data_IF_898707001808
#
_entry.id   IF_898707001808
#
_cell.length_a   1.000
_cell.length_b   1.000
_cell.length_c   1.000
_cell.angle_alpha   90.00
_cell.angle_beta   90.00
_cell.angle_gamma   90.00
#
_symmetry.space_group_name_H-M   'P 1'
#
loop_
_entity.id
_entity.type
_entity.pdbx_description
1 polymer ?
#
# COMPACT_ATOMS: atom_id res chain seq x y z
N UNK A 1 16.94 -9.00 12.01
CA UNK A 1 16.57 -9.38 13.28
C UNK A 1 15.18 -8.80 12.52
N UNK A 2 14.22 -8.77 12.46
CA UNK A 2 12.85 -8.68 11.29
C UNK A 2 12.94 -7.13 11.62
N UNK A 3 12.89 -6.32 10.95
CA UNK A 3 12.50 -4.38 10.49
C UNK A 3 11.35 -4.84 11.55
N UNK A 4 10.10 -4.99 11.54
CA UNK A 4 9.11 -4.80 12.31
C UNK A 4 8.98 -5.79 13.71
N UNK A 5 9.65 -5.61 14.42
CA UNK A 5 9.25 -5.67 15.94
C UNK A 5 8.51 -4.71 16.78
N UNK A 6 7.08 -4.70 16.33
CA UNK A 6 6.43 -3.14 17.30
C UNK A 6 6.20 -3.06 18.46
N UNK A 7 7.15 -4.09 19.86
CA UNK A 7 7.92 -3.64 20.66
C UNK A 7 8.88 -2.57 20.88
N UNK A 8 9.79 -2.54 20.05
CA UNK A 8 11.17 -1.29 19.70
C UNK A 8 10.50 -0.09 20.73
N UNK A 9 11.20 0.50 21.05
CA UNK A 9 11.35 1.94 21.61
C UNK A 9 12.11 2.71 20.16
N UNK A 10 11.60 4.43 19.96
CA UNK A 10 11.43 5.26 18.99
C UNK A 10 13.22 5.15 18.80
N UNK A 11 13.96 5.14 19.60
CA UNK A 11 15.29 5.24 18.99
C UNK A 11 16.04 3.98 18.82
N UNK A 12 15.33 2.35 19.30
CA UNK A 12 15.59 1.29 18.49
C UNK A 12 15.32 1.47 17.19
N UNK A 13 13.98 1.82 16.93
CA UNK A 13 13.82 1.86 15.61
C UNK A 13 14.32 2.85 14.59
N UNK A 14 14.90 3.82 14.91
CA UNK A 14 15.91 4.73 14.26
C UNK A 14 17.25 4.19 14.14
N UNK A 15 17.72 3.49 14.80
CA UNK A 15 18.76 2.89 14.86
C UNK A 15 18.73 1.24 13.59
N UNK A 16 17.44 0.98 13.82
CA UNK A 16 17.25 -0.31 12.95
C UNK A 16 16.77 0.26 11.43
N UNK A 17 16.26 1.49 11.53
CA UNK A 17 15.91 1.86 9.97
C UNK A 17 17.37 2.09 9.90
N UNK A 18 18.48 3.10 10.12
CA UNK A 18 19.52 3.52 10.09
C UNK A 18 20.54 2.42 9.47
N UNK A 19 20.46 1.28 10.14
CA UNK A 19 21.44 0.04 10.16
C UNK A 19 20.69 -0.60 8.55
N UNK A 20 19.46 -0.73 8.07
CA UNK A 20 19.01 -1.43 6.84
C UNK A 20 19.41 -0.17 5.90
N UNK A 21 19.15 0.85 5.86
CA UNK A 21 19.63 2.06 5.25
C UNK A 21 21.21 1.34 4.63
N UNK A 22 22.11 1.54 5.40
CA UNK A 22 23.47 1.39 5.10
C UNK A 22 23.86 -0.04 4.38
N UNK A 23 23.03 -0.84 4.64
CA UNK A 23 22.65 -2.23 4.34
C UNK A 23 22.57 -2.43 2.86
N UNK A 24 20.96 -1.80 2.53
CA UNK A 24 21.05 -1.29 1.38
C UNK A 24 21.52 -0.94 0.21
N UNK A 25 22.12 0.40 0.54
CA UNK A 25 22.91 1.59 0.33
C UNK A 25 24.99 0.40 -0.28
N UNK A 26 24.77 -0.41 0.58
CA UNK A 26 26.17 -0.88 0.41
C UNK A 26 25.94 -2.31 -0.50
N UNK A 27 24.73 -2.65 -0.38
CA UNK A 27 24.23 -3.65 -1.82
C UNK A 27 23.83 -3.37 -2.88
N UNK A 28 23.73 -1.72 -2.94
CA UNK A 28 23.22 -1.30 -4.57
C UNK A 28 24.03 -1.10 -5.53
N UNK A 29 25.46 -1.34 -5.02
CA UNK A 29 26.85 -1.40 -5.47
C UNK A 29 26.94 -0.05 -6.74
N UNK A 30 26.81 1.16 -6.11
CA UNK A 30 26.86 2.44 -6.82
C UNK A 30 28.20 2.59 -7.21
N UNK A 31 28.30 2.87 -8.36
CA UNK A 31 29.78 3.29 -9.00
C UNK A 31 30.20 4.46 -8.03
N UNK A 32 31.35 5.08 -7.99
CA UNK A 32 31.48 6.41 -7.27
C UNK A 32 31.89 7.60 -8.11
N UNK A 33 31.72 6.92 -9.99
CA UNK A 33 31.91 8.37 -10.90
C UNK A 33 30.62 8.22 -11.57
N UNK A 34 29.25 7.91 -10.93
CA UNK A 34 27.84 8.08 -11.55
C UNK A 34 27.29 9.10 -11.12
N UNK A 35 26.99 9.35 -11.71
CA UNK A 35 25.77 10.57 -11.44
C UNK A 35 24.50 10.03 -10.78
N UNK A 36 24.53 10.30 -9.15
CA UNK A 36 23.16 9.71 -8.96
C UNK A 36 21.98 10.14 -8.97
N UNK A 37 20.58 9.97 -9.07
CA UNK A 37 19.14 10.68 -8.93
C UNK A 37 18.36 9.85 -7.97
N UNK A 38 18.22 10.20 -7.13
CA UNK A 38 17.24 9.34 -5.77
C UNK A 38 15.79 9.53 -6.25
N UNK A 39 15.23 8.37 -6.24
CA UNK A 39 13.76 8.45 -6.57
C UNK A 39 13.08 7.82 -4.85
N UNK A 40 12.25 8.63 -4.13
CA UNK A 40 11.76 7.66 -2.92
C UNK A 40 10.52 8.51 -2.72
N UNK A 41 9.95 7.36 -1.85
CA UNK A 41 8.37 7.50 -1.43
C UNK A 41 8.24 8.29 -0.28
N UNK A 42 6.95 9.44 -0.66
CA UNK A 42 7.33 10.24 0.46
C UNK A 42 6.62 9.95 1.95
N UNK A 43 5.89 8.75 2.25
CA UNK A 43 5.59 8.19 3.51
C UNK A 43 6.82 8.09 4.00
N UNK A 44 8.15 7.93 3.80
CA UNK A 44 9.44 7.29 4.89
C UNK A 44 10.77 7.75 3.85
N UNK A 45 10.39 9.23 3.10
CA UNK A 45 11.31 10.16 2.79
C UNK A 45 12.27 10.28 3.45
N UNK A 46 11.62 10.70 4.55
CA UNK A 46 12.92 11.89 5.69
C UNK A 46 13.60 10.51 6.26
N UNK A 47 13.46 9.24 6.59
CA UNK A 47 13.81 8.64 7.63
C UNK A 47 14.36 6.90 6.21
N UNK A 48 14.42 7.06 5.40
CA UNK A 48 14.63 6.21 4.45
C UNK A 48 15.41 7.07 3.24
N UNK A 49 14.89 7.91 2.45
CA UNK A 49 15.63 8.25 1.16
C UNK A 49 16.69 9.40 1.40
N UNK A 50 16.49 10.58 2.42
CA UNK A 50 17.28 11.46 2.89
C UNK A 50 18.69 10.78 3.49
N UNK A 51 18.82 9.95 3.76
CA UNK A 51 19.81 9.03 4.67
C UNK A 51 20.61 8.42 3.15
N UNK A 52 19.53 7.68 2.70
CA UNK A 52 20.39 7.26 1.21
C UNK A 52 21.12 8.53 0.47
N UNK A 53 20.23 9.31 -0.08
CA UNK A 53 20.91 10.74 -0.45
C UNK A 53 22.12 11.13 -0.09
N UNK A 54 22.25 10.98 1.74
CA UNK A 54 24.14 11.74 2.01
C UNK A 54 24.75 10.47 1.75
N UNK A 55 24.65 9.52 1.88
CA UNK A 55 25.12 8.15 1.79
C UNK A 55 26.07 8.38 0.30
N UNK A 56 25.05 8.03 -0.26
CA UNK A 56 25.53 8.21 -2.11
C UNK A 56 26.14 9.50 -2.53
N UNK A 57 25.76 10.46 -1.91
CA UNK A 57 25.87 12.27 -1.98
C UNK A 57 25.20 12.70 -3.65
N UNK A 58 24.03 11.98 -3.93
CA UNK A 58 23.16 11.94 -4.51
C UNK A 58 22.78 13.80 -4.73
N UNK A 59 22.95 14.49 -6.01
CA UNK A 59 22.82 15.85 -6.15
C UNK A 59 20.98 16.39 -6.06
N UNK A 60 20.49 15.39 -6.82
CA UNK A 60 19.04 15.74 -7.56
C UNK A 60 18.00 14.33 -6.89
N UNK A 61 17.05 14.59 -6.39
CA UNK A 61 15.93 13.81 -5.92
C UNK A 61 14.43 14.03 -6.91
N UNK A 62 13.53 12.82 -6.57
CA UNK A 62 12.33 13.08 -6.39
C UNK A 62 11.30 12.56 -5.25
N UNK A 63 10.78 13.35 -4.76
CA UNK A 63 10.09 12.67 -3.85
C UNK A 63 8.29 12.50 -4.36
N UNK A 64 7.53 11.77 -4.24
CA UNK A 64 6.13 11.11 -4.48
C UNK A 64 5.66 10.50 -3.85
N UNK A 65 4.39 11.01 -3.88
CA UNK A 65 3.17 10.95 -3.26
C UNK A 65 2.24 9.66 -3.63
N UNK A 66 2.64 8.35 -4.07
CA UNK A 66 1.76 7.47 -4.99
C UNK A 66 0.25 7.58 -3.56
N UNK A 67 -0.58 6.44 -4.52
CA UNK A 67 -1.64 6.48 -3.69
C UNK A 67 -2.08 4.97 -4.43
N UNK A 68 -2.45 3.85 -3.72
CA UNK A 68 -2.88 2.51 -4.64
C UNK A 68 -3.52 2.22 -4.40
N UNK A 69 -5.24 1.83 -5.17
CA UNK A 69 -5.96 1.35 -5.15
C UNK A 69 -6.14 0.10 -5.89
N UNK A 70 -6.95 -0.75 -5.99
CA UNK A 70 -7.88 -2.03 -6.44
C UNK A 70 -8.30 -1.28 -7.67
N UNK A 71 -7.51 -1.76 -9.10
CA UNK A 71 -8.09 -1.25 -10.06
C UNK A 71 -9.69 -1.58 -10.42
N UNK A 72 -10.69 -0.52 -10.49
CA UNK A 72 -12.16 -1.24 -10.98
C UNK A 72 -12.48 -2.04 -12.54
N UNK A 73 -11.02 -1.15 -13.21
CA UNK A 73 -11.09 -1.73 -14.80
C UNK A 73 -10.35 -2.77 -14.87
N UNK A 74 -9.29 -3.18 -14.18
CA UNK A 74 -8.43 -4.32 -14.32
C UNK A 74 -8.90 -5.06 -12.85
N UNK A 75 -8.98 -6.13 -12.44
CA UNK A 75 -9.56 -6.67 -10.99
C UNK A 75 -8.23 -6.97 -10.60
N UNK A 76 -7.26 -7.29 -11.29
CA UNK A 76 -5.91 -7.91 -10.64
C UNK A 76 -4.60 -7.40 -10.76
N UNK A 77 -4.83 -5.97 -10.96
CA UNK A 77 -3.83 -4.65 -10.52
C UNK A 77 -4.87 -4.18 -9.50
N UNK A 78 -3.00 -3.09 -9.54
CA UNK A 78 -3.55 -1.70 -8.67
C UNK A 78 -3.27 -0.50 -9.71
N UNK A 79 -4.04 0.62 -9.59
CA UNK A 79 -4.09 1.61 -9.73
C UNK A 79 -3.25 2.66 -8.96
N UNK A 80 -2.25 3.11 -9.34
CA UNK A 80 -0.88 4.06 -9.16
C UNK A 80 -2.23 5.67 -9.59
N UNK A 81 -1.67 6.24 -8.55
CA UNK A 81 -2.13 7.75 -8.99
C UNK A 81 -1.28 8.87 -7.94
N UNK A 82 -0.64 9.51 -8.38
CA UNK A 82 0.46 10.69 -7.07
C UNK A 82 -0.31 11.99 -7.24
N UNK A 83 -0.64 11.98 -6.20
CA UNK A 83 -1.15 12.89 -5.00
C UNK A 83 -0.59 14.63 -5.29
N UNK A 84 0.87 14.16 -5.05
CA UNK A 84 1.58 15.32 -4.84
C UNK A 84 2.94 14.69 -5.64
N UNK A 85 3.75 15.84 -5.67
CA UNK A 85 5.03 15.36 -6.17
C UNK A 85 6.26 16.25 -6.21
N UNK A 86 6.96 15.81 -6.28
CA UNK A 86 8.49 17.39 -6.36
C UNK A 86 9.75 16.35 -7.34
N UNK A 87 10.01 17.05 -8.48
CA UNK A 87 11.16 16.15 -9.51
C UNK A 87 11.67 17.24 -10.10
N UNK A 88 13.15 16.94 -9.02
CA UNK A 88 14.03 17.67 -10.02
C UNK A 88 14.54 17.11 -11.41
N UNK A 89 15.17 18.11 -12.07
CA UNK A 89 15.80 17.66 -13.18
C UNK A 89 16.66 16.29 -13.49
N UNK A 90 16.21 15.49 -14.20
CA UNK A 90 17.09 13.81 -13.99
C UNK A 90 18.26 14.11 -15.36
N UNK A 91 19.40 14.41 -14.63
CA UNK A 91 20.72 14.25 -15.61
C UNK A 91 20.65 13.13 -16.52
N UNK A 92 21.10 13.26 -17.58
CA UNK A 92 21.43 12.75 -18.88
C UNK A 92 22.61 11.58 -18.39
N UNK A 93 21.79 10.41 -18.52
CA UNK A 93 22.71 9.21 -18.32
C UNK A 93 22.92 8.45 -16.90
N UNK A 94 22.15 9.15 -16.06
CA UNK A 94 21.84 9.03 -14.27
C UNK A 94 22.08 7.90 -14.11
N UNK A 95 22.67 7.33 -12.87
CA UNK A 95 21.77 6.11 -12.73
C UNK A 95 20.78 6.57 -11.76
N UNK A 96 19.64 5.97 -11.82
CA UNK A 96 18.50 6.28 -11.03
C UNK A 96 18.23 5.02 -9.97
N UNK A 97 18.08 5.84 -8.84
CA UNK A 97 18.25 4.78 -7.85
C UNK A 97 16.84 4.97 -6.88
N UNK A 98 16.07 4.57 -7.06
CA UNK A 98 14.52 4.08 -6.41
C UNK A 98 14.71 3.38 -4.99
N UNK A 99 14.50 4.07 -3.56
CA UNK A 99 14.35 3.32 -2.44
C UNK A 99 13.31 3.96 -1.84
N UNK A 100 12.72 2.59 -0.83
CA UNK A 100 11.50 2.57 0.07
C UNK A 100 11.72 1.43 1.14
N UNK A 101 10.84 2.16 2.15
CA UNK A 101 11.41 0.77 2.77
C UNK A 101 10.19 -0.56 2.59
N UNK A 102 9.32 -0.67 1.64
CA UNK A 102 8.43 -1.56 1.32
C UNK A 102 8.50 -1.83 0.29
N UNK A 103 8.52 -2.49 -0.76
CA UNK A 103 8.69 -2.96 -2.18
C UNK A 103 7.74 -4.39 -2.18
N UNK A 104 6.24 -4.16 -2.38
CA UNK A 104 5.21 -5.03 -1.95
C UNK A 104 4.42 -5.06 -3.46
N UNK A 105 4.03 -4.07 -3.87
CA UNK A 105 3.46 -3.68 -5.06
C UNK A 105 4.23 -3.02 -6.07
N UNK A 106 4.46 -4.13 -7.61
CA UNK A 106 5.04 -3.88 -8.84
C UNK A 106 4.67 -2.68 -9.48
N UNK A 107 3.43 -2.33 -9.53
CA UNK A 107 2.93 -1.26 -10.39
C UNK A 107 3.33 0.00 -9.58
N UNK A 108 3.55 0.54 -8.57
CA UNK A 108 3.53 1.44 -7.49
C UNK A 108 5.40 1.73 -8.00
N UNK A 109 6.26 0.57 -8.01
CA UNK A 109 7.55 1.24 -8.69
C UNK A 109 7.62 1.44 -9.67
N UNK A 110 7.19 0.69 -10.72
CA UNK A 110 6.89 0.86 -12.28
C UNK A 110 6.71 2.61 -12.26
N UNK A 111 5.47 3.02 -11.69
CA UNK A 111 5.02 4.22 -11.96
C UNK A 111 5.78 4.55 -11.65
N UNK A 112 6.38 5.11 -10.41
CA UNK A 112 6.88 5.77 -9.71
C UNK A 112 8.76 6.12 -10.71
N UNK A 113 8.91 5.35 -11.24
CA UNK A 113 10.05 5.48 -11.79
C UNK A 113 9.58 5.54 -13.49
N UNK A 114 8.93 5.12 -14.04
CA UNK A 114 8.28 5.73 -14.75
C UNK A 114 7.76 7.21 -15.10
N UNK A 115 7.49 7.60 -14.03
CA UNK A 115 7.09 9.06 -13.98
C UNK A 115 8.19 9.91 -13.92
N UNK A 116 8.87 9.63 -13.14
CA UNK A 116 10.85 10.42 -13.61
C UNK A 116 11.20 10.57 -14.80
N UNK A 117 10.87 9.41 -15.56
CA UNK A 117 11.61 9.01 -16.09
C UNK A 117 11.06 9.23 -17.86
N UNK A 118 9.95 9.98 -18.11
CA UNK A 118 9.18 10.29 -19.10
C UNK A 118 9.68 10.65 -20.01
N UNK A 119 11.03 11.81 -19.89
CA UNK A 119 11.64 12.43 -20.84
C UNK A 119 13.11 12.14 -20.87
N UNK A 120 14.09 11.27 -20.44
CA UNK A 120 15.35 10.93 -19.77
C UNK A 120 15.33 9.34 -20.20
N UNK A 121 16.52 9.36 -20.26
CA UNK A 121 16.97 7.53 -20.72
C UNK A 121 18.49 8.07 -19.44
N UNK A 122 17.82 6.75 -18.68
CA UNK A 122 19.10 6.61 -17.62
C UNK A 122 20.14 5.83 -18.18
N UNK A 123 21.24 5.60 -17.61
CA UNK A 123 22.75 4.70 -17.88
C UNK A 123 21.95 3.22 -16.99
N UNK A 124 21.33 3.01 -15.95
CA UNK A 124 20.89 1.76 -15.19
C UNK A 124 19.59 2.30 -14.24
N UNK A 125 19.38 1.38 -13.81
CA UNK A 125 18.30 1.82 -12.62
C UNK A 125 18.58 0.72 -11.54
N UNK A 126 18.50 1.07 -10.23
CA UNK A 126 18.50 0.72 -9.30
C UNK A 126 17.46 0.81 -8.56
N UNK A 127 17.07 -0.64 -7.71
CA UNK A 127 15.93 -0.16 -6.80
C UNK A 127 16.50 -0.68 -5.65
N UNK A 128 16.10 0.20 -4.19
CA UNK A 128 16.36 -1.15 -3.04
C UNK A 128 15.34 -0.88 -1.84
N UNK A 129 15.19 -1.62 -1.09
CA UNK A 129 14.35 -1.88 -0.07
C UNK A 129 14.70 -2.76 1.47
N UNK A 130 14.12 -2.27 1.96
CA UNK A 130 14.39 -2.62 3.39
C UNK A 130 13.11 -4.56 3.44
N UNK A 131 12.37 -4.78 3.00
CA UNK A 131 11.22 -5.66 2.89
C UNK A 131 10.86 -5.66 1.18
N UNK A 132 10.98 -6.44 1.15
CA UNK A 132 10.34 -6.79 -0.48
C UNK A 132 9.88 -8.50 -0.82
N UNK A 133 9.23 -8.46 -1.76
CA UNK A 133 8.93 -9.45 -2.41
C UNK A 133 9.63 -10.35 -3.64
N UNK A 134 10.04 -11.47 -4.09
CA UNK A 134 10.71 -11.85 -5.05
C UNK A 134 9.97 -11.62 -6.47
N UNK A 135 8.43 -12.00 -6.34
CA UNK A 135 7.71 -11.87 -7.06
C UNK A 135 7.64 -10.10 -7.99
N UNK A 136 7.57 -9.58 -6.88
CA UNK A 136 7.69 -8.02 -6.82
C UNK A 136 9.05 -8.04 -8.23
N UNK A 137 10.17 -8.46 -7.09
CA UNK A 137 11.56 -7.61 -7.96
C UNK A 137 11.35 -8.14 -9.25
N UNK A 138 11.26 -9.08 -9.76
CA UNK A 138 11.16 -10.32 -11.18
C UNK A 138 10.65 -9.11 -11.91
N UNK A 139 9.45 -8.92 -11.81
CA UNK A 139 7.93 -8.44 -12.70
C UNK A 139 8.64 -6.82 -12.34
N UNK A 140 9.20 -5.89 -11.84
CA UNK A 140 9.53 -4.80 -12.06
C UNK A 140 10.55 -4.54 -12.80
N UNK A 141 11.58 -5.66 -12.61
CA UNK A 141 13.21 -5.77 -12.89
C UNK A 141 13.01 -6.08 -14.52
N UNK A 142 11.63 -7.06 -14.79
CA UNK A 142 11.20 -7.77 -16.34
C UNK A 142 10.88 -6.22 -17.13
N UNK A 143 9.87 -5.66 -16.50
CA UNK A 143 9.32 -4.58 -16.72
C UNK A 143 10.27 -3.71 -17.32
N UNK A 144 10.58 -3.06 -16.64
CA UNK A 144 11.94 -1.45 -16.87
C UNK A 144 13.41 -1.96 -17.74
N UNK A 145 13.90 -3.28 -17.63
CA UNK A 145 14.65 -3.68 -18.06
C UNK A 145 13.84 -3.60 -19.92
N UNK A 146 13.07 -4.34 -19.98
CA UNK A 146 12.45 -4.34 -21.30
C UNK A 146 11.66 -3.09 -22.03
N UNK A 147 11.45 -2.09 -20.95
CA UNK A 147 10.63 -0.64 -20.57
C UNK A 147 11.93 -0.05 -21.62
N UNK A 148 13.22 -0.10 -21.52
CA UNK A 148 14.15 1.10 -21.37
C UNK A 148 15.08 0.89 -21.84
N UNK A 149 16.03 -0.63 -22.05
CA UNK A 149 17.02 -1.38 -22.70
C UNK A 149 17.70 -0.59 -22.25
N UNK A 150 17.97 -0.85 -20.43
CA UNK A 150 18.62 -0.87 -19.58
C UNK A 150 19.12 -1.81 -18.48
N UNK A 151 19.68 -1.94 -17.83
CA UNK A 151 20.42 -2.43 -16.88
C UNK A 151 19.37 -2.04 -15.57
N UNK A 152 18.43 -3.32 -15.34
CA UNK A 152 18.00 -3.07 -13.88
C UNK A 152 18.22 -4.03 -12.67
N UNK A 153 18.41 -3.37 -11.68
CA UNK A 153 18.55 -4.07 -10.22
C UNK A 153 18.01 -3.99 -9.62
N UNK A 154 16.88 -4.82 -8.64
CA UNK A 154 16.35 -4.95 -7.55
C UNK A 154 17.07 -5.93 -6.19
N UNK A 155 16.88 -5.03 -5.28
CA UNK A 155 17.38 -5.63 -3.96
C UNK A 155 16.83 -5.41 -3.18
N UNK A 156 16.03 -6.10 -2.19
CA UNK A 156 15.40 -6.10 -0.85
C UNK A 156 16.72 -6.57 0.32
N UNK A 157 16.66 -5.98 1.39
CA UNK A 157 17.13 -6.37 2.65
C UNK A 157 16.52 -8.13 3.32
N UNK A 158 15.48 -7.89 3.28
CA UNK A 158 14.00 -8.83 4.09
C UNK A 158 13.20 -9.15 2.84
N UNK A 159 13.02 -10.58 2.52
CA UNK A 159 12.09 -10.81 1.65
C UNK A 159 10.66 -11.43 2.80
N UNK A 160 9.45 -11.21 2.07
CA UNK A 160 8.23 -11.89 2.36
C UNK A 160 8.01 -13.35 2.30
N UNK A 161 7.18 -14.36 2.22
CA UNK A 161 7.35 -15.63 2.27
C UNK A 161 6.59 -15.32 0.64
N UNK A 162 6.48 -16.73 -0.20
CA UNK A 162 5.92 -16.06 -1.10
C UNK A 162 4.48 -16.15 -1.17
N UNK A 163 3.41 -16.91 -0.35
CA UNK A 163 2.13 -16.80 -0.36
C UNK A 163 2.02 -15.85 0.38
N UNK A 164 2.28 -14.95 0.69
CA UNK A 164 1.55 -13.35 1.32
C UNK A 164 1.38 -12.00 0.25
N UNK A 165 0.12 -11.76 0.30
CA UNK A 165 -0.42 -11.22 -0.34
C UNK A 165 -0.07 -9.38 -0.04
N UNK A 166 0.68 -9.11 -0.85
CA UNK A 166 1.76 -7.76 -0.70
C UNK A 166 0.80 -6.42 -0.21
N UNK A 167 -0.29 -6.23 -0.73
CA UNK A 167 -1.24 -5.40 -0.25
C UNK A 167 -2.20 -5.30 0.83
N UNK A 168 -2.67 -6.72 1.36
CA UNK A 168 -2.59 -6.97 2.64
C UNK A 168 -1.98 -6.91 3.67
N UNK A 169 -0.70 -7.41 3.40
CA UNK A 169 0.01 -7.13 4.39
C UNK A 169 0.65 -5.64 4.77
N UNK A 170 0.66 -4.78 3.57
CA UNK A 170 0.78 -3.41 3.55
C UNK A 170 -0.24 -2.64 4.11
N UNK A 171 -1.62 -3.11 4.30
CA UNK A 171 -2.77 -2.39 5.16
C UNK A 171 -2.38 -2.97 6.26
N UNK A 172 -2.01 -4.46 6.41
CA UNK A 172 -1.99 -5.22 7.89
C UNK A 172 -1.07 -4.22 9.03
N UNK A 173 0.27 -3.70 8.04
CA UNK A 173 1.24 -3.22 8.84
C UNK A 173 0.92 -2.12 9.12
N UNK A 174 -0.03 -0.89 8.30
CA UNK A 174 -0.29 0.53 8.37
C UNK A 174 -1.35 0.50 9.80
N UNK A 175 -2.14 -0.81 9.72
CA UNK A 175 -2.87 -0.47 11.11
C UNK A 175 -2.18 -1.29 11.97
N UNK A 176 -0.89 -1.89 12.37
CA UNK A 176 -0.13 -2.46 13.32
C UNK A 176 0.51 -1.66 13.56
N UNK A 177 0.84 -0.57 12.72
CA UNK A 177 2.08 0.62 13.39
C UNK A 177 1.40 1.75 13.43
N UNK A 178 -0.12 1.85 13.58
CA UNK A 178 -1.00 3.23 14.16
C UNK A 178 -1.05 2.91 15.15
N UNK A 179 -0.60 2.95 16.07
CA UNK A 179 -0.51 2.48 17.63
C UNK A 179 -1.76 3.88 18.54
N UNK A 180 -1.63 4.66 17.52
CA UNK A 180 -2.78 6.16 18.58
C UNK A 180 -3.79 5.95 19.16
N UNK A 181 -3.54 6.14 20.22
CA UNK A 181 -4.76 5.94 21.21
C UNK A 181 -6.59 6.13 20.72
N UNK A 182 -6.10 7.48 20.10
CA UNK A 182 -7.19 8.35 18.95
C UNK A 182 -6.66 7.81 17.88
N UNK A 183 -7.14 7.18 16.79
CA UNK A 183 -7.17 7.30 15.27
C UNK A 183 -7.94 8.19 15.00
N UNK A 184 -7.70 9.49 14.74
CA UNK A 184 -8.18 10.75 14.38
C UNK A 184 -8.50 10.59 13.24
N UNK A 185 -9.60 10.07 12.66
CA UNK A 185 -10.11 9.58 11.13
C UNK A 185 -10.05 11.75 11.05
N UNK A 186 -9.67 12.06 9.91
CA UNK A 186 -9.37 13.25 8.84
C UNK A 186 -11.20 13.80 9.11
N UNK A 187 -11.41 15.13 8.36
CA UNK A 187 -12.62 16.09 9.32
C UNK A 187 -13.64 15.10 8.14
N UNK A 188 -14.30 14.08 8.30
CA UNK A 188 -14.96 13.46 7.21
C UNK A 188 -16.37 14.04 7.82
N UNK A 189 -17.38 14.16 6.50
CA UNK A 189 -18.51 14.32 6.28
C UNK A 189 -19.22 13.05 7.67
N UNK A 190 -20.41 13.09 7.96
CA UNK A 190 -20.62 11.91 9.29
C UNK A 190 -20.95 10.41 8.56
N UNK A 191 -21.33 10.64 7.27
CA UNK A 191 -22.04 9.77 6.59
C UNK A 191 -21.02 8.78 5.51
N UNK A 192 -19.77 9.44 5.78
CA UNK A 192 -18.60 8.62 5.17
C UNK A 192 -17.83 7.87 6.26
N UNK A 193 -17.69 8.55 7.24
CA UNK A 193 -17.57 7.37 8.70
C UNK A 193 -18.18 6.87 8.71
N UNK A 194 -19.61 6.67 8.91
CA UNK A 194 -20.15 5.58 8.97
C UNK A 194 -20.73 4.59 7.91
N UNK A 195 -20.09 4.63 6.64
CA UNK A 195 -19.97 3.72 5.93
C UNK A 195 -18.53 2.84 5.51
N UNK A 196 -17.08 3.89 6.26
CA UNK A 196 -16.09 3.62 6.56
C UNK A 196 -15.81 1.96 7.83
N UNK A 197 -17.29 2.79 8.50
CA UNK A 197 -17.21 1.61 9.95
C UNK A 197 -18.37 0.68 10.00
N UNK A 198 -18.98 0.54 8.56
CA UNK A 198 -19.87 -0.38 8.39
C UNK A 198 -21.02 -0.51 9.03
N UNK A 199 -21.54 1.07 9.45
CA UNK A 199 -22.50 1.17 10.08
C UNK A 199 -23.80 1.76 9.13
N UNK A 200 -24.96 1.60 9.36
CA UNK A 200 -25.96 2.15 8.39
C UNK A 200 -26.15 3.91 8.72
N UNK A 201 -25.89 4.42 7.63
CA UNK A 201 -25.92 6.03 7.99
C UNK A 201 -27.46 6.32 7.37
N UNK A 202 -28.46 6.69 8.29
CA UNK A 202 -29.66 7.47 7.75
C UNK A 202 -29.52 8.72 7.89
N UNK A 203 -29.57 9.27 6.58
CA UNK A 203 -29.27 10.76 6.58
C UNK A 203 -30.33 12.03 7.06
N UNK A 204 -31.45 11.17 7.58
CA UNK A 204 -32.48 11.94 8.12
C UNK A 204 -32.00 13.35 9.00
N UNK A 205 -32.14 14.12 8.58
CA UNK A 205 -32.19 15.42 9.29
C UNK A 205 -32.28 15.11 10.99
N UNK A 206 -32.16 14.97 11.56
CA UNK A 206 -32.29 15.32 13.13
C UNK A 206 -33.15 16.72 12.84
N UNK A 207 -34.57 16.37 13.15
CA UNK A 207 -35.55 17.35 13.09
C UNK A 207 -35.41 18.69 14.45
N UNK A 208 -34.16 19.36 14.18
CA UNK A 208 -34.15 20.26 15.01
C UNK A 208 -35.33 20.80 15.33
N UNK A 209 -35.77 21.64 16.44
CA UNK A 209 -36.74 22.27 16.51
C UNK A 209 -37.26 23.61 15.76
N UNK A 210 -37.97 23.64 14.75
CA UNK A 210 -38.40 24.84 14.37
C UNK A 210 -37.94 26.02 14.71
N UNK A 211 -37.56 27.14 14.18
CA UNK A 211 -37.12 28.52 14.73
C UNK A 211 -38.59 29.47 14.42
N UNK A 212 -39.98 28.98 14.90
CA UNK A 212 -40.93 29.95 14.36
C UNK A 212 -41.78 29.89 15.62
N UNK A 213 -41.89 30.47 16.88
CA UNK A 213 -42.92 31.25 17.57
C UNK A 213 -43.50 31.82 16.96
N UNK A 214 -44.56 32.67 17.64
CA UNK A 214 -45.61 31.57 18.89
C UNK A 214 -46.85 31.42 18.86
N UNK A 215 -47.43 30.54 19.44
CA UNK A 215 -48.85 30.34 19.56
C UNK A 215 -48.80 29.51 20.98
N UNK A 216 -49.54 30.67 21.80
CA UNK A 216 -50.13 30.32 22.63
C UNK A 216 -51.22 29.28 22.88
N UNK A 217 -51.44 28.05 23.52
CA UNK A 217 -52.48 27.04 23.05
C UNK A 217 -52.20 26.33 24.09
N UNK A 218 -52.90 26.21 25.65
CA UNK A 218 -53.30 25.12 26.70
C UNK A 218 -53.30 23.83 26.08
N UNK A 219 -52.78 22.93 26.35
CA UNK A 219 -53.88 21.16 26.20
C UNK A 219 -52.65 20.42 26.98
N UNK A 220 -52.60 19.79 28.10
CA UNK A 220 -52.21 18.71 28.12
C UNK A 220 -51.93 17.51 27.73
N UNK A 221 -51.39 16.79 27.78
CA UNK A 221 -50.92 15.39 27.22
C UNK A 221 -50.07 14.64 27.82
N UNK A 222 -50.00 13.95 28.73
CA UNK A 222 -49.33 12.96 29.86
C UNK A 222 -48.56 11.57 28.94
N UNK A 223 -47.32 11.94 28.70
CA UNK A 223 -46.51 11.05 28.06
C UNK A 223 -45.86 10.14 28.96
N UNK A 224 -46.50 9.06 28.71
CA UNK A 224 -45.04 7.95 29.91
C UNK A 224 -43.96 7.72 29.58
N UNK A 225 -43.37 7.86 30.43
CA UNK A 225 -41.82 7.48 30.51
C UNK A 225 -41.37 6.17 29.55
N UNK A 226 -40.76 6.19 28.30
CA UNK A 226 -39.98 5.13 27.72
C UNK A 226 -39.47 4.03 28.95
N UNK A 227 -39.61 2.77 28.98
CA UNK A 227 -38.56 1.84 29.63
C UNK A 227 -37.44 2.17 29.14
N UNK A 228 -36.01 1.54 29.84
CA UNK A 228 -35.01 1.46 29.61
C UNK A 228 -34.58 0.55 28.72
N UNK A 229 -34.11 0.08 27.53
CA UNK A 229 -34.02 -0.38 26.55
C UNK A 229 -32.39 -1.56 27.15
N UNK A 230 -33.40 -3.21 27.22
CA UNK A 230 -32.48 -3.89 27.88
C UNK A 230 -31.23 -4.17 26.66
N UNK A 231 -30.09 -4.26 27.17
CA UNK A 231 -28.77 -4.08 26.05
C UNK A 231 -28.32 -5.54 25.95
N UNK A 232 -28.91 -5.95 26.75
CA UNK A 232 -28.73 -7.54 26.40
C UNK A 232 -29.11 -8.66 24.96
N UNK A 233 -30.39 -7.86 24.91
CA UNK A 233 -30.86 -8.27 23.31
C UNK A 233 -29.92 -7.68 22.08
N UNK A 234 -29.35 -6.54 22.03
CA UNK A 234 -27.99 -6.55 20.82
C UNK A 234 -27.28 -7.04 20.84
N UNK A 235 -27.16 -8.27 21.94
CA UNK A 235 -25.16 -8.96 21.91
C UNK A 235 -26.01 -10.20 21.46
N UNK A 236 -26.91 -10.93 21.26
CA UNK A 236 -27.35 -12.45 20.91
C UNK A 236 -27.66 -12.30 19.49
N UNK A 237 -28.25 -11.29 18.53
CA UNK A 237 -28.15 -11.20 17.30
C UNK A 237 -27.04 -11.56 16.30
N UNK A 238 -25.83 -10.66 17.05
CA UNK A 238 -24.95 -11.12 16.46
C UNK A 238 -23.80 -11.95 16.37
N UNK A 239 -24.15 -12.79 17.32
CA UNK A 239 -23.03 -14.08 17.80
C UNK A 239 -23.89 -15.33 16.89
N UNK A 240 -24.99 -15.47 16.47
CA UNK A 240 -26.14 -16.15 15.38
C UNK A 240 -25.18 -15.86 14.05
N UNK A 241 -25.17 -14.63 13.46
CA UNK A 241 -24.77 -14.04 12.12
C UNK A 241 -23.13 -14.75 11.67
N UNK A 242 -22.23 -14.62 12.98
CA UNK A 242 -20.92 -15.52 12.61
C UNK A 242 -20.91 -16.99 12.74
N UNK A 243 -21.79 -17.80 13.61
CA UNK A 243 -21.56 -19.39 13.31
C UNK A 243 -22.16 -19.95 12.62
N UNK A 244 -22.91 -19.04 11.60
CA UNK A 244 -23.44 -19.79 10.12
C UNK A 244 -22.77 -19.60 8.75
N UNK A 245 -21.63 -18.43 8.77
CA UNK A 245 -20.53 -18.55 7.56
C UNK A 245 -19.61 -19.52 7.53
N UNK A 246 -19.43 -19.98 9.45
CA UNK A 246 -18.19 -21.16 9.59
C UNK A 246 -19.05 -22.37 9.17
N UNK A 247 -20.10 -22.68 9.56
CA UNK A 247 -20.63 -24.46 8.72
C UNK A 247 -20.92 -24.38 7.51
N UNK A 248 -20.68 -23.54 6.53
CA UNK A 248 -21.15 -23.44 4.88
C UNK A 248 -19.72 -23.74 4.11
N UNK A 249 -18.64 -23.17 5.03
CA UNK A 249 -17.37 -23.26 4.62
C UNK A 249 -16.51 -24.96 4.66
N UNK A 250 -17.13 -25.37 5.61
CA UNK A 250 -17.15 -27.31 5.97
C UNK A 250 -17.41 -27.99 4.82
N UNK A 251 -18.29 -27.86 4.27
CA UNK A 251 -19.00 -28.89 3.67
C UNK A 251 -18.34 -28.75 1.61
N UNK A 252 -17.66 -27.99 1.58
CA UNK A 252 -17.34 -27.52 0.17
C UNK A 252 -16.02 -28.57 -0.37
N UNK A 253 -15.08 -28.72 0.73
CA UNK A 253 -13.53 -29.50 0.75
C UNK A 253 -13.26 -30.62 0.71
N UNK A 254 -14.67 -31.62 0.27
CA UNK A 254 -15.03 -32.94 0.01
C UNK A 254 -15.53 -33.16 -1.00
N UNK A 255 -14.63 -33.51 -2.41
CA UNK A 255 -14.30 -33.89 -3.19
C UNK A 255 -14.16 -33.79 -4.67
N UNK A 256 -12.46 -33.71 -4.80
CA UNK A 256 -11.90 -34.12 -5.91
C UNK A 256 -10.78 -34.56 -6.56
N UNK A 257 -10.88 -36.30 -5.97
CA UNK A 257 -9.88 -37.38 -6.33
C UNK A 257 -9.97 -37.68 -7.40
N UNK A 258 -8.46 -37.16 -8.89
CA UNK A 258 -8.12 -38.00 -9.43
C UNK A 258 -8.81 -37.94 -11.22
N UNK A 259 -8.04 -38.03 -12.48
CA UNK A 259 -6.55 -38.45 -12.37
C UNK A 259 -5.95 -37.61 -13.43
N UNK A 260 -4.60 -37.75 -13.61
CA UNK A 260 -3.36 -37.75 -14.64
C UNK A 260 -3.89 -37.79 -15.67
N UNK A 261 -3.63 -36.82 -16.94
CA UNK A 261 -3.23 -36.87 -18.16
C UNK A 261 -2.47 -35.84 -18.79
N UNK A 262 -0.94 -36.56 -19.25
CA UNK A 262 0.24 -36.12 -19.77
C UNK A 262 -0.27 -35.57 -21.23
N UNK A 263 0.13 -33.99 -21.58
CA UNK A 263 0.05 -33.63 -23.09
C UNK A 263 1.21 -32.62 -22.61
N UNK A 264 2.38 -32.86 -23.35
CA UNK A 264 3.34 -32.53 -24.39
C UNK A 264 2.63 -31.51 -25.32
N UNK A 265 2.84 -30.00 -25.68
CA UNK A 265 2.71 -29.83 -26.40
C UNK A 265 3.40 -28.57 -26.28
N UNK A 266 4.12 -28.23 -28.07
CA UNK A 266 5.27 -27.35 -27.99
C UNK A 266 4.77 -25.75 -28.80
N UNK A 267 5.70 -25.09 -27.58
CA UNK A 267 5.22 -23.39 -27.70
C UNK A 267 6.11 -22.97 -28.81
N UNK A 268 6.05 -22.54 -30.53
CA UNK A 268 6.76 -21.96 -31.13
C UNK A 268 7.03 -21.00 -31.13
N UNK A 269 7.85 -19.91 -30.80
CA UNK A 269 8.07 -18.65 -31.22
C UNK A 269 8.10 -18.17 -32.89
N UNK A 270 7.50 -17.01 -32.63
CA UNK A 270 7.13 -16.60 -34.30
C UNK A 270 8.08 -16.11 -34.99
N UNK A 271 8.43 -16.00 -36.46
CA UNK A 271 9.79 -15.86 -36.92
C UNK A 271 9.35 -14.17 -37.29
N UNK A 272 10.54 -13.79 -37.24
CA UNK A 272 10.47 -11.84 -38.03
C UNK A 272 10.29 -11.82 -39.20
N UNK A 273 8.92 -10.92 -39.78
CA UNK A 273 9.27 -10.68 -41.04
C UNK A 273 10.01 -9.24 -41.47
N UNK A 274 10.36 -9.31 -41.89
CA UNK A 274 11.26 -8.27 -42.99
C UNK A 274 10.34 -7.01 -43.23
N UNK A 275 10.60 -5.96 -42.50
CA UNK A 275 10.59 -4.68 -43.37
C UNK A 275 11.51 -3.67 -42.49
#
# INVERSE_FOLDING_TARGET
MAIVDLSLTSDELAESISASVATVVNRLSIQPKEHVYVIGNAADFDEFCVPVIELLKAKTAACLWPRTSRSRAFPNMNDVIFVQEYIEPVPNGACVVMVQSVLLLWEEAIAMVTRVLQNVRPNRIVIGACLGSRKVENRVKDYLQNRYDVKVQVISEEYLPDDESGLEFEHRAFDLLDDRPKKVFPNMPEWVLSKMLGQDFDPSPETGPDPSGPTSGSGGANIPPKPPVDDRKLRQSSLHSINREQIEKEDEDRDQDGPDVDADDKYRPPTPGRW
#
